data_IF_241262850157
#
_entry.id   IF_241262850157
#
_cell.length_a   1.000
_cell.length_b   1.000
_cell.length_c   1.000
_cell.angle_alpha   90.00
_cell.angle_beta   90.00
_cell.angle_gamma   90.00
#
_symmetry.space_group_name_H-M   'P 1'
#
loop_
_entity.id
_entity.type
_entity.pdbx_description
1 polymer ?
#
# COMPACT_ATOMS: atom_id res chain seq x y z
N UNK A 1 -22.05 36.44 33.53
CA UNK A 1 -22.30 34.93 33.45
C UNK A 1 -21.32 34.14 31.64
N UNK A 2 -20.60 33.47 31.67
CA UNK A 2 -20.14 33.16 30.91
C UNK A 2 -19.89 31.47 30.30
N UNK A 3 -20.84 31.66 29.42
CA UNK A 3 -20.69 30.28 29.25
C UNK A 3 -20.32 29.70 27.42
N UNK A 4 -19.48 29.64 28.05
CA UNK A 4 -18.57 29.00 25.95
C UNK A 4 -19.23 28.08 26.09
N UNK A 5 -19.75 27.68 24.64
CA UNK A 5 -20.35 26.70 24.27
C UNK A 5 -19.71 26.04 23.44
N UNK A 6 -18.66 25.32 23.74
CA UNK A 6 -17.67 24.18 23.23
C UNK A 6 -18.80 23.09 22.00
N UNK A 7 -19.05 23.65 20.85
CA UNK A 7 -19.47 22.87 19.60
C UNK A 7 -18.68 21.67 19.60
N UNK A 8 -19.06 20.76 20.44
CA UNK A 8 -18.62 19.35 20.07
C UNK A 8 -18.27 19.06 18.46
N UNK A 9 -17.59 19.28 17.24
CA UNK A 9 -17.78 19.23 16.19
C UNK A 9 -17.46 17.94 15.87
N UNK A 10 -18.75 17.73 15.68
CA UNK A 10 -18.14 15.71 15.08
C UNK A 10 -17.49 15.53 14.16
N UNK A 11 -16.15 14.99 14.13
CA UNK A 11 -15.50 14.70 13.03
C UNK A 11 -16.17 14.40 11.60
N UNK A 12 -15.67 15.08 10.51
CA UNK A 12 -17.09 14.88 9.39
C UNK A 12 -16.38 13.16 8.79
N UNK A 13 -16.96 12.73 8.21
CA UNK A 13 -16.66 11.24 7.96
C UNK A 13 -16.85 11.55 6.05
N UNK A 14 -15.62 10.72 5.55
CA UNK A 14 -15.27 10.85 4.63
C UNK A 14 -15.17 9.52 3.40
N UNK A 15 -14.88 9.64 2.66
CA UNK A 15 -13.90 8.51 2.09
C UNK A 15 -12.51 8.12 1.84
N UNK A 16 -12.08 7.60 1.46
CA UNK A 16 -10.67 7.50 1.18
C UNK A 16 -10.47 8.14 -0.12
N UNK A 17 -11.55 8.35 -1.10
CA UNK A 17 -11.01 9.32 -2.39
C UNK A 17 -11.06 10.75 -2.25
N UNK A 18 -11.98 11.05 -0.98
CA UNK A 18 -11.93 12.67 -0.31
C UNK A 18 -10.72 12.62 0.17
N UNK A 19 -10.67 12.18 1.09
CA UNK A 19 -8.74 12.33 1.89
C UNK A 19 -7.67 12.54 0.44
N UNK A 20 -7.64 12.04 -0.02
CA UNK A 20 -6.56 11.75 -1.32
C UNK A 20 -7.09 13.18 -2.39
N UNK A 21 -8.22 13.66 -1.97
CA UNK A 21 -8.18 15.39 -2.45
C UNK A 21 -8.34 16.59 -1.60
N UNK A 22 -7.91 16.10 -0.29
CA UNK A 22 -7.68 17.10 0.69
C UNK A 22 -6.31 17.84 0.37
N UNK A 23 -5.98 19.29 1.10
CA UNK A 23 -4.97 19.75 0.85
C UNK A 23 -3.90 18.90 2.20
N UNK A 24 -2.77 18.80 2.15
CA UNK A 24 -2.10 18.89 3.07
C UNK A 24 -2.00 19.60 4.85
N UNK A 25 -2.04 19.15 5.48
CA UNK A 25 -1.70 20.02 6.65
C UNK A 25 -3.32 19.45 7.46
N UNK A 26 -3.25 20.18 8.84
CA UNK A 26 -4.18 19.84 9.77
C UNK A 26 -5.74 19.41 9.53
N UNK A 27 -6.15 18.30 9.27
CA UNK A 27 -7.68 17.75 9.30
C UNK A 27 -8.75 17.30 10.21
N UNK A 28 -9.59 17.35 10.21
CA UNK A 28 -10.45 16.34 11.36
C UNK A 28 -11.58 15.24 11.07
N UNK A 29 -11.31 14.81 10.08
CA UNK A 29 -12.34 13.37 9.59
C UNK A 29 -11.81 12.19 9.79
N UNK A 30 -13.13 11.32 9.83
CA UNK A 30 -12.86 9.77 9.62
C UNK A 30 -13.42 9.04 8.44
N UNK A 31 -12.55 8.18 8.13
CA UNK A 31 -12.64 7.33 7.68
C UNK A 31 -13.43 5.36 8.00
N UNK A 32 -14.50 5.34 7.67
CA UNK A 32 -14.61 4.27 8.31
C UNK A 32 -14.85 2.90 7.28
N UNK A 33 -15.04 1.81 7.88
CA UNK A 33 -15.01 0.95 7.00
C UNK A 33 -13.68 0.16 5.95
N UNK A 34 -12.61 0.74 6.47
CA UNK A 34 -11.51 -0.04 5.92
C UNK A 34 -10.82 -0.59 5.93
N UNK A 35 -10.40 -1.65 5.39
CA UNK A 35 -9.19 -2.57 5.65
C UNK A 35 -8.10 -2.44 5.63
N UNK A 36 -7.25 -3.01 6.13
CA UNK A 36 -6.04 -2.75 6.36
C UNK A 36 -5.16 -3.88 5.40
N UNK A 37 -4.47 -3.22 4.36
CA UNK A 37 -3.86 -4.29 2.97
C UNK A 37 -2.33 -4.77 3.27
N UNK A 38 -1.81 -3.83 4.05
CA UNK A 38 -0.45 -4.04 3.53
C UNK A 38 0.54 -3.55 4.98
N UNK A 39 1.50 -4.07 5.60
CA UNK A 39 1.71 -3.54 7.22
C UNK A 39 3.38 -3.66 6.70
N UNK A 40 3.98 -2.21 7.38
CA UNK A 40 5.46 -1.52 6.62
C UNK A 40 5.83 -1.68 8.17
N UNK A 41 7.59 -1.47 8.36
CA UNK A 41 8.21 -1.26 9.38
C UNK A 41 7.64 0.08 10.35
N UNK A 42 6.98 1.31 9.73
CA UNK A 42 6.31 2.64 10.17
C UNK A 42 5.12 2.83 9.92
N UNK A 43 4.14 1.97 9.65
CA UNK A 43 3.14 2.14 8.85
C UNK A 43 1.98 1.49 8.52
N UNK A 44 0.85 1.07 7.46
CA UNK A 44 -0.02 0.30 6.30
C UNK A 44 -0.42 0.74 5.91
N UNK A 45 -0.91 0.41 4.67
CA UNK A 45 -2.10 0.73 4.24
C UNK A 45 -3.72 0.35 4.32
N UNK A 46 -4.47 1.29 4.51
CA UNK A 46 -5.65 0.86 4.02
C UNK A 46 -6.23 1.14 2.62
N UNK A 47 -7.19 0.32 2.48
CA UNK A 47 -8.27 0.24 1.57
C UNK A 47 -9.97 -0.34 1.30
N UNK A 48 -10.83 0.34 0.95
CA UNK A 48 -12.22 -0.30 0.89
C UNK A 48 -12.59 -1.17 -0.43
N UNK A 49 -12.12 -0.89 -1.35
CA UNK A 49 -12.44 -1.78 -2.61
C UNK A 49 -11.38 -2.21 -3.36
N UNK A 50 -11.59 -2.85 -3.99
CA UNK A 50 -10.46 -3.43 -5.10
C UNK A 50 -9.69 -2.32 -6.27
N UNK A 51 -10.70 -1.85 -6.79
CA UNK A 51 -10.03 -0.28 -7.54
C UNK A 51 -10.47 0.70 -6.79
N UNK A 52 -10.63 0.90 -5.73
CA UNK A 52 -10.38 2.35 -4.74
C UNK A 52 -9.06 2.65 -4.31
N UNK A 53 -8.89 3.76 -4.25
CA UNK A 53 -7.82 4.69 -3.56
C UNK A 53 -7.45 4.33 -2.52
N UNK A 54 -6.25 3.69 -2.26
CA UNK A 54 -5.31 3.28 -0.66
C UNK A 54 -4.86 4.47 -0.51
N UNK A 55 -4.69 4.20 0.64
CA UNK A 55 -4.09 5.57 1.54
C UNK A 55 -2.89 4.49 2.52
N UNK A 56 -1.79 5.67 2.85
CA UNK A 56 -0.60 5.22 3.77
C UNK A 56 -0.99 5.69 4.68
N UNK A 57 -0.75 4.80 6.16
CA UNK A 57 -1.15 5.90 7.42
C UNK A 57 0.26 5.32 7.84
N UNK A 58 0.89 6.63 8.52
CA UNK A 58 1.91 6.70 9.42
C UNK A 58 1.95 6.37 10.83
N UNK A 59 2.67 5.32 11.47
CA UNK A 59 2.36 5.20 12.86
C UNK A 59 3.68 5.37 13.08
N UNK A 60 4.79 6.13 12.73
CA UNK A 60 5.93 6.42 13.45
C UNK A 60 6.73 5.07 13.75
N UNK A 61 7.75 4.83 14.69
CA UNK A 61 8.32 3.54 15.11
C UNK A 61 7.86 2.54 16.13
N UNK A 62 6.62 2.69 16.40
CA UNK A 62 5.47 2.07 16.87
C UNK A 62 4.86 1.42 16.45
N UNK A 63 5.02 -0.18 16.56
CA UNK A 63 4.63 -1.01 15.94
C UNK A 63 2.85 -1.13 15.84
N UNK A 64 2.05 -0.93 14.12
CA UNK A 64 0.77 -0.77 14.32
C UNK A 64 0.01 -1.34 15.14
N UNK A 65 -1.26 -0.84 15.94
CA UNK A 65 -2.10 -1.82 16.49
C UNK A 65 -3.23 -2.28 15.68
N UNK A 66 -2.60 -3.07 14.38
CA UNK A 66 -3.67 -3.58 13.52
C UNK A 66 -2.76 -4.91 12.75
N UNK A 67 -3.76 -5.43 12.11
CA UNK A 67 -3.40 -7.04 11.39
C UNK A 67 -4.19 -6.64 10.04
N UNK A 68 -3.28 -7.32 8.75
CA UNK A 68 -3.65 -7.18 7.74
C UNK A 68 -4.93 -7.94 7.74
N UNK A 69 -6.01 -7.80 6.94
CA UNK A 69 -7.54 -8.09 7.29
C UNK A 69 -8.07 -7.56 8.45
N UNK A 70 -7.89 -6.64 9.18
CA UNK A 70 -8.57 -6.32 9.93
C UNK A 70 -9.56 -4.54 9.30
N UNK A 71 -10.86 -4.69 9.65
CA UNK A 71 -11.72 -3.69 8.91
C UNK A 71 -12.00 -2.04 10.38
N UNK A 72 -11.42 -1.29 10.21
CA UNK A 72 -11.44 -0.47 10.83
C UNK A 72 -12.31 0.97 10.69
N UNK A 73 -12.01 1.60 11.31
CA UNK A 73 -12.67 3.03 11.57
C UNK A 73 -11.55 3.85 11.87
N UNK A 74 -10.87 5.23 11.33
CA UNK A 74 -9.96 5.81 11.25
C UNK A 74 -10.23 7.36 11.53
N UNK A 75 -9.59 7.96 12.83
CA UNK A 75 -9.64 9.39 12.47
C UNK A 75 -8.31 9.42 11.83
N UNK A 76 -8.06 10.82 11.42
CA UNK A 76 -7.23 11.15 10.42
C UNK A 76 -7.14 12.70 11.01
N UNK A 77 -5.80 13.30 11.80
CA UNK A 77 -5.47 14.41 12.05
C UNK A 77 -5.28 15.52 11.34
N UNK A 78 -4.29 14.76 10.85
CA UNK A 78 -2.96 15.27 9.67
C UNK A 78 -2.90 14.66 8.53
N UNK A 79 -3.02 15.17 7.50
CA UNK A 79 -2.20 14.87 5.98
C UNK A 79 -1.04 15.45 5.87
N UNK A 80 -0.29 14.63 5.40
CA UNK A 80 1.46 14.97 4.79
C UNK A 80 1.77 14.29 3.72
N UNK A 81 2.91 14.09 3.18
CA UNK A 81 3.71 13.87 2.55
C UNK A 81 5.01 13.54 2.38
N UNK A 82 5.35 11.77 1.88
CA UNK A 82 6.78 11.99 2.17
C UNK A 82 6.98 10.72 1.20
N UNK A 83 8.54 11.39 0.56
CA UNK A 83 8.60 11.18 -0.88
C UNK A 83 7.53 10.81 -2.10
N UNK A 84 6.76 11.77 -2.43
CA UNK A 84 5.67 11.77 -2.94
C UNK A 84 4.72 11.31 -2.61
N UNK A 85 4.64 10.01 -1.47
CA UNK A 85 3.20 9.88 -1.70
C UNK A 85 2.43 10.51 -0.51
N UNK A 86 1.72 10.80 -0.70
CA UNK A 86 0.35 10.90 0.16
C UNK A 86 0.22 10.03 1.87
N UNK A 87 0.41 10.78 2.90
CA UNK A 87 0.07 9.83 4.20
C UNK A 87 -0.32 10.49 4.98
N UNK A 88 -1.30 9.50 5.72
CA UNK A 88 -2.27 10.19 6.79
C UNK A 88 -1.15 9.84 8.22
N UNK A 89 -1.44 10.77 8.73
CA UNK A 89 -0.39 11.70 10.26
C UNK A 89 -1.25 11.73 11.12
N UNK A 90 -0.84 11.36 12.57
CA UNK A 90 -1.89 11.34 13.85
C UNK A 90 -2.73 10.93 13.38
N UNK A 91 -3.07 9.86 13.44
CA UNK A 91 -4.22 8.90 13.33
C UNK A 91 -4.64 7.99 14.58
N UNK A 92 -5.79 8.14 14.62
CA UNK A 92 -6.22 7.27 16.26
C UNK A 92 -7.27 6.57 15.03
N UNK A 93 -6.80 4.74 15.02
CA UNK A 93 -8.28 3.86 15.12
C UNK A 93 -9.52 3.77 16.56
N UNK A 94 -10.16 4.36 15.68
CA UNK A 94 -11.27 4.49 16.75
C UNK A 94 -12.42 2.65 16.56
N UNK A 95 -12.32 2.16 15.87
CA UNK A 95 -12.98 1.00 15.70
C UNK A 95 -11.94 -0.18 15.02
N UNK A 96 -11.62 -1.67 15.32
CA UNK A 96 -11.31 -2.63 14.82
C UNK A 96 -12.17 -3.68 15.28
N UNK A 97 -12.30 -4.55 13.97
CA UNK A 97 -13.17 -5.63 14.48
C UNK A 97 -12.22 -7.03 14.45
N UNK A 98 -11.01 -6.62 14.58
CA UNK A 98 -9.56 -7.86 14.70
C UNK A 98 -9.93 -9.10 13.73
N UNK A 99 -10.39 -8.68 12.57
CA UNK A 99 -10.90 -9.84 11.85
C UNK A 99 -10.09 -10.41 10.65
N UNK A 100 -10.21 -11.62 10.34
CA UNK A 100 -9.04 -12.12 8.93
C UNK A 100 -9.63 -11.84 7.76
N UNK A 101 -10.59 -10.61 7.41
CA UNK A 101 -11.30 -10.59 5.81
C UNK A 101 -9.73 -10.80 4.80
N UNK A 102 -9.94 -11.76 3.93
CA UNK A 102 -9.42 -11.94 3.30
C UNK A 102 -8.91 -11.04 1.93
N UNK A 103 -8.14 -9.66 2.40
CA UNK A 103 -7.67 -8.82 1.81
C UNK A 103 -7.29 -8.36 0.00
N UNK A 104 -6.12 -9.94 0.14
CA UNK A 104 -5.59 -10.76 -0.95
C UNK A 104 -6.73 -11.11 -2.01
N UNK A 105 -7.47 -11.65 -1.75
CA UNK A 105 -8.46 -12.52 -2.70
C UNK A 105 -9.51 -11.60 -2.88
N UNK A 106 -9.77 -10.50 -1.89
CA UNK A 106 -10.81 -9.61 -3.01
C UNK A 106 -10.67 -8.21 -2.77
N UNK A 107 -9.47 -7.30 -2.16
CA UNK A 107 -8.71 -6.28 -2.97
C UNK A 107 -7.85 -6.00 -3.74
N UNK A 108 -7.04 -7.33 -4.01
CA UNK A 108 -5.88 -6.86 -4.56
C UNK A 108 -5.92 -7.37 -5.90
N UNK A 109 -5.05 -5.85 -7.03
CA UNK A 109 -5.34 -5.84 -8.51
C UNK A 109 -4.39 -6.55 -8.43
N UNK A 110 -4.75 -7.18 -10.06
CA UNK A 110 -3.55 -7.96 -10.41
C UNK A 110 -3.42 -7.44 -11.70
N UNK A 111 -1.70 -6.91 -11.79
CA UNK A 111 -1.51 -6.08 -12.87
C UNK A 111 -0.91 -7.24 -13.91
N UNK A 112 -0.26 -8.32 -13.57
CA UNK A 112 0.31 -8.90 -15.16
C UNK A 112 -0.76 -9.46 -15.69
N UNK A 113 -1.87 -8.82 -15.65
CA UNK A 113 -3.45 -9.32 -16.90
C UNK A 113 -3.24 -9.24 -17.68
N UNK A 114 -2.86 -9.61 -19.28
CA UNK A 114 -2.82 -9.47 -20.80
C UNK A 114 -1.93 -8.34 -20.43
N UNK A 115 -1.81 -7.10 -21.25
CA UNK A 115 -0.39 -6.60 -21.77
C UNK A 115 0.44 -6.34 -20.48
N UNK A 116 -0.17 -6.31 -18.92
CA UNK A 116 0.69 -5.67 -18.01
C UNK A 116 0.18 -4.60 -17.72
N UNK A 117 -0.40 -4.02 -16.35
CA UNK A 117 0.02 -2.40 -16.10
C UNK A 117 0.44 -1.91 -15.23
N UNK A 118 1.42 -1.23 -15.54
CA UNK A 118 2.26 -0.13 -15.14
C UNK A 118 1.87 0.14 -13.72
N UNK A 119 2.99 0.52 -12.96
CA UNK A 119 2.43 1.24 -11.62
C UNK A 119 2.44 2.93 -11.73
N UNK A 120 0.90 3.49 -11.34
CA UNK A 120 1.16 4.93 -11.20
C UNK A 120 0.67 5.47 -10.22
N UNK A 121 0.44 6.95 -10.13
CA UNK A 121 0.31 7.65 -8.80
C UNK A 121 -1.73 7.12 -8.57
N UNK A 122 -2.01 6.88 -9.43
CA UNK A 122 -3.68 6.42 -9.20
C UNK A 122 -3.74 4.71 -8.72
N UNK A 123 -2.59 4.55 -8.17
CA UNK A 123 -2.62 2.64 -7.83
C UNK A 123 -1.66 2.93 -6.47
N UNK A 124 -1.27 4.43 -6.47
CA UNK A 124 -0.88 4.49 -4.61
C UNK A 124 -1.33 3.97 -3.54
N UNK A 125 -0.42 3.51 -3.00
CA UNK A 125 -1.23 2.88 -1.30
C UNK A 125 -1.78 1.55 -1.88
N UNK A 126 -1.67 1.04 -3.15
CA UNK A 126 -2.66 0.15 -3.53
C UNK A 126 -2.20 -1.51 -3.04
N UNK A 127 -3.22 -2.27 -2.70
CA UNK A 127 -2.62 -3.62 -2.93
C UNK A 127 -2.40 -4.26 -4.14
N UNK A 128 -1.69 -4.63 -4.49
CA UNK A 128 -1.69 -5.11 -5.78
C UNK A 128 -0.54 -6.75 -6.17
N UNK A 129 -1.01 -7.52 -7.30
CA UNK A 129 -0.44 -8.93 -7.46
C UNK A 129 0.06 -8.90 -8.57
N UNK A 130 1.39 -9.70 -8.80
CA UNK A 130 1.60 -9.73 -9.97
C UNK A 130 1.70 -11.96 -10.13
N UNK A 131 1.75 -12.26 -11.29
CA UNK A 131 2.01 -13.17 -11.51
C UNK A 131 2.42 -13.75 -12.52
N UNK A 132 3.56 -14.80 -12.56
CA UNK A 132 4.91 -14.93 -13.54
C UNK A 132 5.92 -13.77 -13.62
N UNK A 133 6.05 -12.79 -12.89
CA UNK A 133 6.92 -11.66 -12.92
C UNK A 133 8.34 -12.58 -13.15
N UNK A 134 8.67 -12.02 -14.39
CA UNK A 134 10.70 -12.09 -14.16
C UNK A 134 11.50 -11.15 -13.93
N UNK A 135 12.32 -11.28 -13.24
CA UNK A 135 13.40 -10.34 -12.71
C UNK A 135 14.61 -10.00 -14.53
N UNK A 136 14.19 -8.50 -14.71
CA UNK A 136 15.11 -8.43 -15.95
C UNK A 136 16.43 -7.92 -16.06
N UNK A 137 16.23 -7.12 -14.71
CA UNK A 137 17.41 -6.51 -14.34
C UNK A 137 18.08 -6.40 -12.62
N UNK A 138 19.16 -6.27 -12.35
CA UNK A 138 19.02 -5.05 -10.93
C UNK A 138 19.74 -6.57 -9.75
N UNK A 139 19.76 -5.60 -8.23
CA UNK A 139 19.94 -6.41 -7.29
C UNK A 139 19.27 -5.45 -5.88
N UNK A 140 19.26 -6.59 -4.93
CA UNK A 140 19.27 -6.36 -3.57
C UNK A 140 19.08 -4.87 -3.34
N UNK A 141 18.54 -3.81 -2.66
CA UNK A 141 16.74 -4.04 -2.49
C UNK A 141 16.18 -3.84 -4.06
N UNK A 142 16.90 -3.65 -5.02
CA UNK A 142 15.83 -3.07 -6.30
C UNK A 142 16.23 -3.70 -7.40
N UNK A 143 15.24 -3.95 -8.25
CA UNK A 143 14.68 -4.83 -9.41
C UNK A 143 14.36 -4.45 -10.43
N UNK A 144 14.73 -4.44 -11.52
CA UNK A 144 13.37 -4.26 -12.30
C UNK A 144 12.72 -5.51 -12.95
N UNK A 145 11.79 -5.89 -13.13
CA UNK A 145 11.19 -6.51 -12.94
C UNK A 145 9.62 -6.45 -14.56
N UNK A 146 9.49 -7.31 -15.18
CA UNK A 146 8.62 -7.54 -16.26
C UNK A 146 7.24 -8.52 -15.49
N UNK A 147 6.46 -8.16 -16.48
CA UNK A 147 4.94 -8.96 -16.24
C UNK A 147 4.28 -8.74 -17.54
N UNK A 148 3.37 -9.48 -17.31
CA UNK A 148 2.26 -9.43 -18.45
C UNK A 148 2.91 -9.85 -19.70
N UNK A 149 1.83 -9.57 -20.71
CA UNK A 149 2.60 -10.21 -22.33
C UNK A 149 3.34 -8.59 -22.95
N UNK A 150 3.11 -7.56 -22.47
CA UNK A 150 3.59 -6.58 -23.09
C UNK A 150 5.10 -6.05 -22.56
N UNK A 151 5.54 -4.79 -22.63
CA UNK A 151 6.62 -4.27 -21.87
C UNK A 151 6.56 -3.85 -21.12
N UNK A 152 5.93 -4.41 -19.71
CA UNK A 152 5.46 -3.81 -18.64
C UNK A 152 7.02 -4.00 -17.76
N UNK A 153 7.71 -3.48 -17.88
CA UNK A 153 8.73 -3.73 -16.79
C UNK A 153 8.32 -2.77 -16.18
N UNK A 154 8.48 -2.70 -14.70
CA UNK A 154 8.56 -1.71 -13.32
C UNK A 154 9.65 -2.11 -12.43
N UNK A 155 9.61 -0.90 -11.52
CA UNK A 155 10.65 -1.13 -10.53
C UNK A 155 10.15 -1.83 -9.47
N UNK A 156 10.57 -2.82 -8.55
CA UNK A 156 10.37 -3.18 -7.60
C UNK A 156 11.45 -3.29 -6.29
N UNK A 157 10.96 -2.43 -5.01
CA UNK A 157 12.08 -2.59 -4.36
C UNK A 157 11.47 -3.65 -2.97
N UNK A 158 12.46 -4.46 -2.96
CA UNK A 158 12.27 -5.49 -2.10
C UNK A 158 13.14 -5.42 -0.71
N UNK A 159 12.89 -5.08 0.03
CA UNK A 159 13.56 -4.34 1.44
C UNK A 159 14.04 -5.90 1.83
N UNK A 160 13.18 -6.94 2.24
CA UNK A 160 14.26 -7.91 2.73
C UNK A 160 14.32 -9.05 1.00
N UNK A 161 15.47 -9.53 1.17
CA UNK A 161 15.67 -10.91 -0.09
C UNK A 161 15.11 -11.75 -0.05
N UNK A 162 14.32 -11.80 -1.24
CA UNK A 162 14.06 -13.50 -0.97
C UNK A 162 14.74 -14.10 -1.97
N UNK A 163 15.72 -13.66 -2.18
CA UNK A 163 16.43 -14.52 -3.14
C UNK A 163 16.14 -14.13 -4.59
N UNK A 164 15.96 -13.05 -4.75
CA UNK A 164 15.28 -12.73 -6.45
C UNK A 164 17.27 -12.78 -6.65
N UNK A 165 17.35 -13.17 -8.16
CA UNK A 165 18.10 -12.81 -9.24
C UNK A 165 17.71 -12.78 -10.81
N UNK A 166 18.39 -12.35 -11.68
CA UNK A 166 18.41 -11.68 -13.38
C UNK A 166 17.78 -13.03 -13.61
N UNK A 167 16.92 -13.17 -14.13
CA UNK A 167 15.90 -14.33 -14.48
C UNK A 167 15.27 -15.08 -14.06
N UNK A 168 15.21 -15.03 -12.74
CA UNK A 168 13.86 -15.28 -11.78
C UNK A 168 12.45 -15.07 -12.29
N UNK A 169 11.95 -16.00 -12.27
CA UNK A 169 10.66 -16.17 -12.29
C UNK A 169 9.68 -16.26 -10.83
N UNK A 170 8.68 -15.46 -10.49
CA UNK A 170 8.18 -15.20 -8.94
C UNK A 170 6.67 -14.77 -9.27
N UNK A 171 5.85 -15.12 -8.24
CA UNK A 171 4.24 -14.45 -7.84
C UNK A 171 4.63 -13.53 -6.94
N UNK A 172 4.08 -12.30 -6.99
CA UNK A 172 4.19 -11.12 -5.89
C UNK A 172 2.90 -10.58 -5.42
N UNK A 173 2.88 -10.22 -3.57
CA UNK A 173 1.54 -9.41 -3.51
C UNK A 173 2.44 -8.36 -2.62
N UNK A 174 2.17 -7.05 -3.24
CA UNK A 174 2.30 -6.04 -2.26
C UNK A 174 1.79 -5.10 -2.96
N UNK A 175 2.60 -3.34 -2.38
CA UNK A 175 1.84 -2.10 -2.72
C UNK A 175 2.80 -1.43 -3.84
N UNK A 176 1.38 -0.36 -4.43
CA UNK A 176 2.33 0.94 -5.00
C UNK A 176 2.71 2.15 -4.61
N UNK A 177 3.90 2.35 -4.60
CA UNK A 177 4.69 3.63 -3.76
C UNK A 177 5.26 4.39 -4.39
N UNK A 178 5.79 5.94 -4.56
CA UNK A 178 5.95 6.39 -5.09
C UNK A 178 7.76 6.62 -4.14
N UNK A 179 8.72 6.58 -5.28
CA UNK A 179 10.05 6.82 -4.59
C UNK A 179 11.25 7.67 -5.69
N UNK A 180 10.98 8.95 -5.74
CA UNK A 180 12.21 9.53 -6.16
C UNK A 180 12.10 9.72 -7.83
N UNK A 181 11.89 8.57 -8.27
CA UNK A 181 11.49 8.17 -9.35
C UNK A 181 10.15 7.83 -10.37
N UNK A 182 9.34 8.05 -9.76
CA UNK A 182 7.93 7.49 -9.97
C UNK A 182 7.59 6.24 -9.57
N UNK A 183 6.16 6.06 -9.62
CA UNK A 183 5.76 5.21 -9.03
C UNK A 183 6.35 3.72 -8.96
N UNK A 184 6.58 2.67 -7.99
CA UNK A 184 7.17 1.61 -8.01
C UNK A 184 6.29 0.36 -7.19
N UNK A 185 6.49 -0.65 -7.66
CA UNK A 185 6.20 -1.86 -6.74
C UNK A 185 6.90 -1.86 -5.64
N UNK A 186 6.53 -2.14 -4.16
CA UNK A 186 7.42 -2.40 -2.88
C UNK A 186 6.69 -3.29 -2.26
N UNK A 187 7.66 -4.07 -1.76
CA UNK A 187 7.67 -5.58 -0.39
C UNK A 187 8.89 -4.76 0.60
N UNK A 188 7.95 -5.17 2.05
CA UNK A 188 9.00 -5.32 2.96
C UNK A 188 9.14 -6.40 3.92
N UNK A 189 8.78 -7.56 2.95
CA UNK A 189 8.65 -8.88 3.16
C UNK A 189 9.12 -9.94 2.48
N UNK A 190 9.92 -10.92 2.62
CA UNK A 190 10.21 -11.60 1.94
C UNK A 190 8.80 -13.08 1.73
N UNK A 191 8.07 -12.70 2.18
CA UNK A 191 6.81 -14.14 2.34
C UNK A 191 5.67 -13.15 1.18
N UNK A 192 5.71 -11.56 0.99
CA UNK A 192 5.14 -11.46 -0.03
C UNK A 192 5.25 -12.30 -1.63
N UNK A 193 6.36 -12.72 -1.52
CA UNK A 193 6.50 -13.88 -2.37
C UNK A 193 6.78 -15.40 -2.85
N UNK A 194 6.17 -15.80 -3.90
CA UNK A 194 5.56 -16.72 -3.43
C UNK A 194 6.13 -17.48 -5.08
N UNK A 195 5.78 -18.88 -5.11
CA UNK A 195 6.05 -19.54 -6.61
C UNK A 195 7.87 -19.14 -7.30
N UNK A 196 8.73 -18.83 -6.41
CA UNK A 196 10.34 -18.69 -7.01
C UNK A 196 10.64 -19.20 -7.62
N UNK A 197 11.20 -19.24 -9.07
CA UNK A 197 12.18 -20.31 -9.83
C UNK A 197 12.69 -19.65 -10.06
N UNK A 198 14.32 -20.16 -9.69
CA UNK A 198 15.83 -19.19 -10.17
C UNK A 198 16.36 -20.07 -11.11
N UNK A 199 15.92 -21.39 -11.68
CA UNK A 199 16.53 -21.71 -12.55
C UNK A 199 16.69 -21.19 -13.98
N UNK A 200 16.23 -19.91 -14.27
CA UNK A 200 16.74 -18.86 -15.22
C UNK A 200 17.88 -18.16 -14.71
N UNK A 201 18.51 -18.37 -13.51
CA UNK A 201 19.12 -17.24 -13.10
C UNK A 201 20.49 -17.49 -13.66
N UNK A 202 20.79 -16.18 -14.37
CA UNK A 202 22.47 -15.60 -14.94
C UNK A 202 23.44 -16.27 -13.88
N UNK A 203 24.63 -16.72 -14.24
CA UNK A 203 25.29 -16.73 -12.94
C UNK A 203 26.62 -15.88 -13.66
#
# INVERSE_FOLDING_TARGET
TGGSGGTAGGSNVVTLSQVRAMAEGPVDVVVEDVYVTYLRAKGYTVQKERQGPGLYVFTGPAPAPVAVGNKIDLKIAKLSSFNGILEADDTTVLANDNGTYDVVTNLAQTLSTGAGTAPSDALESQLVALNDATVESGSAPAFQVRYGTGPAASRLFATEDPGLCVGATFDFIGVVTEWTSGPQLESTRSEDFSNLDTTGCSN
#
